data_IF_686267097544
#
_entry.id   IF_686267097544
#
_cell.length_a   1.000
_cell.length_b   1.000
_cell.length_c   1.000
_cell.angle_alpha   90.00
_cell.angle_beta   90.00
_cell.angle_gamma   90.00
#
_symmetry.space_group_name_H-M   'P 1'
#
loop_
_entity.id
_entity.type
_entity.pdbx_description
1 polymer ?
#
# COMPACT_ATOMS: atom_id res chain seq x y z
N UNK A 1 -13.37 2.09 0.97
CA UNK A 1 -12.65 0.46 0.14
C UNK A 1 -11.81 1.44 -0.92
N UNK A 2 -10.20 0.85 -1.24
CA UNK A 2 -9.24 1.54 -2.48
C UNK A 2 -8.69 -0.14 -2.55
N UNK A 3 -8.81 0.20 -3.34
CA UNK A 3 -7.49 -1.67 -4.40
C UNK A 3 -6.11 -0.46 -4.58
N UNK A 4 -5.11 -1.56 -3.74
CA UNK A 4 -3.78 -1.14 -3.73
C UNK A 4 -3.30 -2.62 -4.20
N UNK A 5 -2.30 -2.24 -4.73
CA UNK A 5 -0.86 -2.91 -5.75
C UNK A 5 0.58 -2.84 -4.84
N UNK A 6 0.78 -4.00 -4.36
CA UNK A 6 2.15 -4.27 -4.11
C UNK A 6 2.92 -3.97 -4.73
N UNK A 7 3.95 -2.54 -5.12
CA UNK A 7 5.05 -2.58 -5.75
C UNK A 7 6.30 -3.35 -5.96
N UNK A 8 7.17 -3.23 -4.44
CA UNK A 8 7.61 -3.48 -4.02
C UNK A 8 7.82 -4.44 -2.42
N UNK A 9 7.96 -5.65 -2.63
CA UNK A 9 8.31 -6.72 -1.52
C UNK A 9 9.46 -7.12 -1.10
N UNK A 10 10.43 -5.49 -1.03
CA UNK A 10 11.99 -5.95 -0.86
C UNK A 10 12.13 -5.55 1.06
N UNK A 11 10.77 -4.90 1.69
CA UNK A 11 10.85 -4.96 2.63
C UNK A 11 10.21 -5.93 3.51
N UNK A 12 10.63 -6.36 4.76
CA UNK A 12 10.24 -7.15 5.74
C UNK A 12 8.80 -7.49 5.72
N UNK A 13 8.14 -5.84 5.83
CA UNK A 13 6.45 -5.77 5.96
C UNK A 13 5.67 -6.60 5.27
N UNK A 14 6.38 -6.71 3.74
CA UNK A 14 6.06 -7.16 2.60
C UNK A 14 6.75 -8.36 1.73
N UNK A 15 7.36 -9.46 3.19
CA UNK A 15 7.88 -10.35 2.19
C UNK A 15 6.88 -11.84 2.18
N UNK A 16 5.65 -12.03 2.54
CA UNK A 16 5.14 -12.93 2.26
C UNK A 16 3.94 -12.47 1.07
N UNK A 17 4.55 -11.56 0.64
CA UNK A 17 3.29 -10.76 -0.85
C UNK A 17 4.15 -11.20 -1.59
N UNK A 18 3.71 -10.80 -3.13
CA UNK A 18 3.77 -10.90 -4.72
C UNK A 18 3.82 -9.30 -5.16
N UNK A 19 4.93 -9.15 -5.44
CA UNK A 19 4.68 -7.92 -6.83
C UNK A 19 3.38 -8.28 -7.85
N UNK A 20 2.82 -6.69 -7.92
CA UNK A 20 1.47 -7.30 -8.69
C UNK A 20 0.48 -7.53 -7.89
N UNK A 21 0.10 -8.22 -6.93
CA UNK A 21 -0.74 -8.52 -5.70
C UNK A 21 -1.70 -7.35 -5.41
N UNK A 22 -2.72 -7.20 -5.40
CA UNK A 22 -4.06 -6.42 -5.61
C UNK A 22 -4.69 -6.51 -4.06
N UNK A 23 -5.09 -5.41 -3.19
CA UNK A 23 -5.56 -6.21 -1.97
C UNK A 23 -6.33 -4.57 -2.17
N UNK A 24 -7.93 -4.88 -1.29
CA UNK A 24 -9.03 -3.83 -1.52
C UNK A 24 -8.81 -3.64 0.35
N UNK A 25 -8.52 -2.51 0.70
CA UNK A 25 -8.00 -1.95 1.58
C UNK A 25 -8.79 -0.89 2.18
N UNK A 26 -9.13 -0.82 3.60
CA UNK A 26 -10.11 0.84 4.00
C UNK A 26 -8.94 1.81 4.13
N UNK A 27 -9.92 2.93 3.97
CA UNK A 27 -9.33 4.15 4.01
C UNK A 27 -10.22 4.86 5.14
N UNK A 28 -9.73 5.66 5.88
CA UNK A 28 -10.60 6.92 6.65
C UNK A 28 -9.76 7.93 6.90
N UNK A 29 -9.47 8.78 6.12
CA UNK A 29 -8.22 9.73 6.85
C UNK A 29 -8.88 11.45 5.32
N UNK A 30 -8.55 12.41 5.89
CA UNK A 30 -9.13 13.83 5.71
C UNK A 30 -7.77 14.14 5.26
N UNK A 31 -6.43 14.34 5.66
CA UNK A 31 -5.21 14.03 5.28
C UNK A 31 -3.93 13.57 4.67
N UNK A 32 -4.42 12.29 3.87
CA UNK A 32 -3.49 11.13 3.58
C UNK A 32 -3.02 11.27 2.56
N UNK A 33 -2.79 12.71 1.87
CA UNK A 33 -2.45 12.82 0.49
C UNK A 33 -0.25 12.82 0.80
N UNK A 34 0.21 12.21 -0.07
CA UNK A 34 1.32 12.17 -0.35
C UNK A 34 2.03 13.06 -1.12
N UNK A 35 3.22 14.00 -0.83
CA UNK A 35 3.96 14.73 -1.47
C UNK A 35 5.37 14.64 -1.34
N UNK A 36 6.04 14.61 -2.70
CA UNK A 36 7.18 15.02 -2.74
C UNK A 36 7.59 15.73 -3.87
N UNK A 37 8.79 15.94 -3.99
CA UNK A 37 9.00 16.38 -5.44
C UNK A 37 9.94 15.14 -5.96
N UNK A 38 9.60 15.81 -7.32
CA UNK A 38 10.20 14.62 -8.67
C UNK A 38 11.36 13.82 -8.35
N UNK A 39 12.68 14.43 -7.49
CA UNK A 39 14.01 14.28 -7.28
C UNK A 39 13.75 13.08 -5.90
N UNK A 40 13.10 13.48 -4.56
CA UNK A 40 13.09 12.47 -3.93
C UNK A 40 11.54 11.36 -4.28
N UNK A 41 10.78 11.41 -5.27
CA UNK A 41 9.90 10.23 -6.04
C UNK A 41 10.32 9.00 -6.51
N UNK A 42 11.67 10.10 -7.18
CA UNK A 42 12.41 8.85 -8.50
C UNK A 42 13.47 8.53 -7.52
N UNK A 43 13.74 8.89 -6.21
CA UNK A 43 14.75 8.37 -5.44
C UNK A 43 14.14 7.10 -4.77
N UNK A 44 12.75 7.07 -4.11
CA UNK A 44 12.02 6.26 -3.78
C UNK A 44 11.66 4.79 -4.78
N UNK A 45 11.60 5.19 -5.63
CA UNK A 45 11.33 4.47 -6.82
C UNK A 45 12.76 3.39 -7.54
N UNK A 46 13.67 4.39 -7.28
CA UNK A 46 14.83 3.48 -7.60
C UNK A 46 15.78 2.36 -6.49
N UNK A 47 14.91 3.12 -5.27
CA UNK A 47 15.75 2.23 -3.84
C UNK A 47 14.79 1.20 -3.73
N UNK A 48 13.66 1.13 -4.67
CA UNK A 48 12.60 0.27 -4.10
C UNK A 48 11.46 0.15 -3.01
N UNK A 49 11.44 1.84 -2.37
CA UNK A 49 10.75 2.29 -1.50
C UNK A 49 9.48 2.53 -1.43
N UNK A 50 8.93 2.28 -2.73
CA UNK A 50 7.71 2.42 -3.07
C UNK A 50 6.64 1.32 -2.81
N UNK A 51 6.08 0.72 -1.83
CA UNK A 51 5.58 -0.40 -1.41
C UNK A 51 4.22 -0.46 -2.38
N UNK A 52 3.59 0.29 -1.86
CA UNK A 52 2.16 0.13 -2.44
C UNK A 52 1.81 1.17 -3.24
N UNK A 53 1.05 1.34 -3.98
CA UNK A 53 -0.17 2.14 -4.83
C UNK A 53 -1.02 2.23 -5.07
N UNK A 54 -2.28 2.80 -4.93
CA UNK A 54 -3.50 3.14 -5.39
C UNK A 54 -3.45 2.50 -7.06
N UNK A 55 -4.52 1.93 -6.86
CA UNK A 55 -4.70 1.04 -8.49
C UNK A 55 -6.49 1.33 -9.19
N UNK A 56 -6.64 1.44 -9.87
CA UNK A 56 -7.35 1.41 -10.59
C UNK A 56 -8.39 -0.16 -10.81
N UNK A 57 -9.50 -0.92 -11.17
CA UNK A 57 -9.79 -1.87 -11.42
C UNK A 57 -9.31 -2.86 -12.30
N UNK A 58 -8.18 -1.94 -13.19
CA UNK A 58 -7.27 -3.17 -14.14
C UNK A 58 -6.00 -3.60 -13.56
N UNK A 59 -5.96 -2.68 -12.56
CA UNK A 59 -4.20 -2.73 -11.39
C UNK A 59 -3.42 -1.87 -12.15
N UNK A 60 -3.62 -0.67 -12.59
CA UNK A 60 -2.86 0.47 -12.91
C UNK A 60 -2.87 1.48 -12.30
N UNK A 61 -1.56 2.21 -11.85
CA UNK A 61 -1.82 3.65 -10.67
C UNK A 61 -3.16 4.39 -11.51
N UNK A 62 -3.84 5.09 -10.66
CA UNK A 62 -4.63 5.96 -11.10
C UNK A 62 -4.58 7.12 -10.71
N UNK A 63 -5.22 8.17 -11.32
CA UNK A 63 -4.93 9.62 -10.11
C UNK A 63 -6.62 10.08 -9.90
N UNK A 64 -7.52 9.22 -10.83
CA UNK A 64 -9.09 9.99 -10.38
C UNK A 64 -9.05 9.72 -8.78
N UNK A 65 -9.70 10.48 -8.64
CA UNK A 65 -10.32 10.66 -6.85
C UNK A 65 -10.80 9.24 -6.64
N UNK A 66 -11.69 8.58 -7.20
CA UNK A 66 -12.57 7.28 -6.91
C UNK A 66 -11.36 6.20 -6.76
N UNK A 67 -9.95 5.96 -7.31
CA UNK A 67 -9.01 5.47 -7.07
C UNK A 67 -8.21 5.54 -5.72
N UNK A 68 -7.93 6.91 -6.04
CA UNK A 68 -6.64 7.51 -5.05
C UNK A 68 -7.38 8.80 -4.54
N UNK A 69 -8.16 8.25 -3.21
CA UNK A 69 -8.78 9.21 -2.64
C UNK A 69 -8.35 10.63 -2.06
N UNK A 70 -7.19 10.43 -1.98
CA UNK A 70 -6.36 11.81 -1.66
C UNK A 70 -5.55 12.31 -2.48
N UNK A 71 -5.28 12.14 -4.04
CA UNK A 71 -4.78 12.91 -4.58
C UNK A 71 -3.05 12.57 -4.36
N UNK A 72 -2.56 11.84 -3.88
CA UNK A 72 -1.39 11.30 -3.72
C UNK A 72 -0.62 10.93 -4.96
N UNK A 73 0.61 12.11 -4.90
CA UNK A 73 1.21 11.96 -6.28
C UNK A 73 1.87 10.40 -6.29
N UNK A 74 1.57 9.95 -7.88
CA UNK A 74 2.24 8.71 -8.94
C UNK A 74 1.28 7.77 -8.50
N UNK A 75 0.33 7.85 -7.18
CA UNK A 75 -0.30 7.28 -6.78
C UNK A 75 0.24 6.58 -5.65
N UNK A 76 0.71 6.78 -4.98
CA UNK A 76 2.00 6.09 -3.71
C UNK A 76 0.94 6.38 -2.33
N UNK A 77 0.76 4.72 -2.11
CA UNK A 77 0.33 5.08 -0.68
C UNK A 77 0.45 4.46 0.56
N UNK A 78 2.03 3.44 0.03
CA UNK A 78 2.62 3.34 1.23
C UNK A 78 3.83 3.35 0.72
N UNK A 79 4.95 3.77 1.75
CA UNK A 79 6.58 3.72 1.94
C UNK A 79 7.34 3.09 2.66
N UNK A 80 8.24 2.65 2.27
CA UNK A 80 8.96 2.17 3.36
C UNK A 80 10.85 3.21 3.77
N UNK A 81 10.72 2.89 5.01
CA UNK A 81 12.24 3.32 4.95
C UNK A 81 13.93 2.63 4.04
N UNK A 82 14.68 3.65 4.67
CA UNK A 82 15.89 2.69 3.28
C UNK A 82 16.15 1.56 3.75
N UNK A 83 16.49 1.06 5.09
CA UNK A 83 16.68 -0.06 5.46
C UNK A 83 15.40 -1.14 5.50
N UNK A 84 14.28 -0.80 5.49
CA UNK A 84 12.84 -1.25 4.94
C UNK A 84 11.82 -1.73 6.26
N UNK A 85 13.04 -1.27 7.49
CA UNK A 85 12.08 -1.82 8.57
C UNK A 85 10.95 -0.80 8.93
N UNK A 86 10.96 0.54 8.82
CA UNK A 86 9.90 1.34 8.78
C UNK A 86 9.10 1.39 7.97
N UNK A 87 7.61 0.98 7.94
CA UNK A 87 6.27 1.44 7.05
C UNK A 87 6.03 2.26 7.84
N UNK A 88 5.65 3.03 6.35
CA UNK A 88 4.31 4.22 5.80
C UNK A 88 3.71 4.21 5.41
N UNK A 89 2.03 3.74 5.91
CA UNK A 89 0.89 3.51 4.74
C UNK A 89 0.12 4.41 5.68
N UNK A 90 -1.25 4.70 4.31
CA UNK A 90 -2.33 5.27 4.80
C UNK A 90 -3.42 4.26 4.82
N UNK A 91 -3.65 3.45 3.75
CA UNK A 91 -4.68 1.91 4.15
C UNK A 91 -4.27 0.96 5.92
N UNK A 92 -5.58 0.94 6.24
CA UNK A 92 -5.94 0.35 7.25
C UNK A 92 -5.68 -1.29 7.01
N UNK A 93 -4.26 -1.87 7.05
CA UNK A 93 -5.04 -3.29 6.48
C UNK A 93 -4.97 -4.53 8.07
N UNK A 94 -5.40 -3.13 9.02
CA UNK A 94 -5.76 -3.82 10.55
C UNK A 94 -6.91 -3.94 10.30
N UNK A 95 -7.98 -2.77 9.65
CA UNK A 95 -9.25 -3.02 9.87
C UNK A 95 -9.98 -4.34 9.09
N UNK A 96 -9.49 -5.92 9.45
CA UNK A 96 -10.14 -6.90 9.41
C UNK A 96 -10.23 -7.87 10.55
N UNK A 97 -11.50 -8.48 10.32
CA UNK A 97 -11.99 -9.16 11.30
C UNK A 97 -13.16 -9.82 10.54
N UNK A 98 -14.28 -11.13 11.24
CA UNK A 98 -15.18 -11.54 11.29
C UNK A 98 -15.87 -10.98 11.34
N UNK A 99 -16.28 -11.24 9.98
CA UNK A 99 -17.82 -10.27 9.50
C UNK A 99 -17.79 -8.58 8.86
N UNK A 100 -16.26 -8.05 9.40
CA UNK A 100 -16.33 -6.91 9.81
C UNK A 100 -16.44 -6.04 7.94
N UNK A 101 -16.01 -6.88 7.26
CA UNK A 101 -16.48 -6.24 5.67
C UNK A 101 -16.68 -7.39 4.42
N UNK A 102 -17.71 -7.91 4.94
CA UNK A 102 -18.42 -9.13 4.30
C UNK A 102 -18.89 -9.11 2.66
N UNK A 103 -19.26 -7.70 2.93
CA UNK A 103 -20.18 -7.20 1.36
C UNK A 103 -19.35 -6.61 0.77
N UNK A 104 -18.16 -6.74 0.79
CA UNK A 104 -16.95 -6.06 -0.48
C UNK A 104 -15.94 -7.02 -0.75
N UNK A 105 -16.08 -6.94 -2.01
CA UNK A 105 -15.42 -7.79 -2.76
C UNK A 105 -13.49 -7.58 -3.06
N UNK A 106 -13.33 -8.21 -2.95
CA UNK A 106 -11.84 -8.71 -3.09
C UNK A 106 -10.75 -9.12 -2.17
N UNK A 107 -9.42 -9.48 -2.75
CA UNK A 107 -8.60 -9.35 -1.44
C UNK A 107 -8.23 -8.31 -0.08
N UNK A 108 -8.80 -9.34 0.95
CA UNK A 108 -8.42 -7.97 1.97
C UNK A 108 -7.15 -8.51 2.77
N UNK A 109 -6.73 -9.72 2.82
CA UNK A 109 -5.40 -10.37 3.32
C UNK A 109 -4.49 -9.85 3.08
N UNK A 110 -3.80 -8.45 3.81
CA UNK A 110 -2.14 -7.92 3.30
C UNK A 110 -1.54 -8.27 4.69
N UNK A 111 -1.27 -9.26 4.90
CA UNK A 111 -0.57 -10.24 5.58
C UNK A 111 0.59 -9.25 6.14
N UNK A 112 0.64 -7.75 6.42
CA UNK A 112 1.87 -7.13 6.88
C UNK A 112 2.50 -7.69 8.61
N UNK A 113 1.43 -8.11 9.19
CA UNK A 113 1.72 -8.57 10.87
C UNK A 113 2.10 -9.87 10.49
N UNK A 114 1.59 -10.58 9.75
CA UNK A 114 2.78 -12.36 9.78
C UNK A 114 3.76 -12.02 9.07
N UNK A 115 4.20 -11.25 8.18
CA UNK A 115 5.43 -10.92 7.54
C UNK A 115 6.25 -10.13 8.84
N UNK A 116 6.01 -9.29 9.25
CA UNK A 116 6.45 -8.40 10.03
C UNK A 116 7.09 -9.82 11.44
N UNK A 117 5.88 -10.67 11.75
CA UNK A 117 6.60 -11.71 13.01
C UNK A 117 7.26 -12.45 12.60
N UNK A 118 7.74 -13.41 11.15
CA UNK A 118 8.15 -13.79 10.46
C UNK A 118 9.65 -13.33 9.97
N UNK A 119 9.92 -12.17 10.29
CA UNK A 119 11.15 -11.41 10.00
C UNK A 119 12.09 -11.81 10.99
N UNK A 120 11.72 -11.91 12.62
CA UNK A 120 12.26 -12.02 13.70
C UNK A 120 12.71 -13.62 14.12
N UNK A 121 12.09 -14.12 13.57
CA UNK A 121 12.27 -15.95 13.39
C UNK A 121 13.75 -16.42 12.56
#
# INVERSE_FOLDING_TARGET
MVNTKIVSNSSPWFSSMKVGEIHTIPVSHGEGRFYADEGNIKRLFENNQVATQYVDFEGNPNYDIKFNPNGSCYAIEGITSPDGRVLGKMGHSERIGKNVIKNVIGNHEQKIFESGVNYFK
#
